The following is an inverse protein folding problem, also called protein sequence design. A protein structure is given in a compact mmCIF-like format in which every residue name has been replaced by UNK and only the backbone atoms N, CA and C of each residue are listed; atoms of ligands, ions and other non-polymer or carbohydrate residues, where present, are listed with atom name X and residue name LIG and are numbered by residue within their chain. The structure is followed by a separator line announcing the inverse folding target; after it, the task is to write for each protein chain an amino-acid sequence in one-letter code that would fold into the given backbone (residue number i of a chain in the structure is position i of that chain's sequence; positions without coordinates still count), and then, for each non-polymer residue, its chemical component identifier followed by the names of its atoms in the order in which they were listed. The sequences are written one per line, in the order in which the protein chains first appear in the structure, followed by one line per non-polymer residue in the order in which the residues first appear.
data_IF_466874322632
#
_entry.id   IF_466874322632
#
_cell.length_a   1.000
_cell.length_b   1.000
_cell.length_c   1.000
_cell.angle_alpha   90.00
_cell.angle_beta   90.00
_cell.angle_gamma   90.00
#
_symmetry.space_group_name_H-M   'P 1'
#
loop_
_entity.id
_entity.type
_entity.pdbx_description
1 polymer ?
#
# COMPACT_ATOMS: atom_id res chain seq x y z
N UNK A 1 -45.41 43.68 38.80
CA UNK A 1 -45.44 42.03 38.09
C UNK A 1 -44.67 42.05 37.12
N UNK A 2 -43.40 42.24 37.42
CA UNK A 2 -42.09 42.21 36.25
C UNK A 2 -41.79 40.72 35.63
N UNK A 3 -42.20 40.97 34.10
CA UNK A 3 -42.63 39.75 33.02
C UNK A 3 -41.02 39.61 32.98
N UNK A 4 -40.09 38.60 33.25
CA UNK A 4 -39.05 38.06 33.06
C UNK A 4 -39.17 37.08 31.72
N UNK A 5 -38.36 37.41 30.54
CA UNK A 5 -38.17 36.87 29.03
C UNK A 5 -37.08 36.25 29.59
N UNK A 6 -37.08 34.72 29.83
CA UNK A 6 -35.57 34.20 29.60
C UNK A 6 -35.43 33.22 28.37
N UNK A 7 -34.55 34.52 27.49
CA UNK A 7 -34.52 34.07 26.38
C UNK A 7 -33.76 32.98 26.25
N UNK A 8 -34.16 31.97 26.03
CA UNK A 8 -33.39 30.89 25.40
C UNK A 8 -32.23 30.85 24.19
N UNK A 9 -31.11 30.84 24.58
CA UNK A 9 -30.45 31.32 23.64
C UNK A 9 -29.92 29.66 22.96
N UNK A 10 -30.65 29.20 22.30
CA UNK A 10 -30.37 28.15 21.80
C UNK A 10 -29.18 28.19 21.35
N UNK A 11 -28.25 27.82 21.30
CA UNK A 11 -26.42 27.55 21.51
C UNK A 11 -26.62 26.25 20.41
N UNK A 12 -27.23 26.04 19.14
CA UNK A 12 -27.31 24.79 18.07
C UNK A 12 -25.95 24.91 17.87
N UNK A 13 -25.06 24.69 18.76
CA UNK A 13 -23.39 24.54 17.99
C UNK A 13 -23.89 23.43 16.73
N UNK A 14 -23.74 24.14 15.78
CA UNK A 14 -23.04 23.26 14.49
C UNK A 14 -22.19 22.60 14.72
N UNK A 15 -21.98 21.29 15.60
CA UNK A 15 -20.39 20.84 15.56
C UNK A 15 -20.80 20.07 13.99
N UNK A 16 -20.21 21.15 13.09
CA UNK A 16 -19.36 20.16 12.11
C UNK A 16 -18.80 19.45 12.03
N UNK A 17 -19.52 18.42 12.03
CA UNK A 17 -18.22 16.66 12.00
C UNK A 17 -17.74 17.25 10.64
N UNK A 18 -16.81 17.83 10.43
CA UNK A 18 -15.49 17.89 9.04
C UNK A 18 -15.68 16.38 9.27
N UNK A 19 -16.66 15.25 8.57
CA UNK A 19 -16.28 14.66 7.42
C UNK A 19 -15.03 14.26 7.51
N UNK A 20 -14.14 13.66 7.94
CA UNK A 20 -12.57 13.56 7.15
C UNK A 20 -12.75 12.72 6.18
N UNK A 21 -13.47 13.45 5.24
CA UNK A 21 -13.42 12.46 3.82
C UNK A 21 -12.33 11.72 3.50
N UNK A 22 -12.31 10.60 3.62
CA UNK A 22 -10.60 9.96 3.77
C UNK A 22 -10.13 10.58 2.08
N UNK A 23 -9.18 10.83 2.29
CA UNK A 23 -8.33 11.62 0.33
C UNK A 23 -8.73 10.37 0.09
N UNK A 24 -9.36 10.84 -1.25
CA UNK A 24 -9.26 9.81 -2.12
C UNK A 24 -8.25 9.91 -3.32
N UNK A 25 -7.50 8.76 -3.03
CA UNK A 25 -5.74 9.27 -3.26
C UNK A 25 -6.09 8.89 -5.35
N UNK A 26 -7.43 8.67 -5.52
CA UNK A 26 -7.22 8.51 -7.02
C UNK A 26 -8.20 9.74 -7.59
N UNK A 27 -8.07 10.80 -6.77
CA UNK A 27 -9.03 12.17 -7.16
C UNK A 27 -8.47 13.22 -6.28
N UNK A 28 -7.95 14.37 -7.27
CA UNK A 28 -7.16 14.91 -6.65
C UNK A 28 -8.14 16.59 -6.36
N UNK A 29 -7.67 17.13 -5.00
CA UNK A 29 -9.29 17.79 -4.80
C UNK A 29 -9.30 18.97 -5.39
N UNK A 30 -8.33 19.45 -6.56
CA UNK A 30 -8.33 20.31 -8.24
C UNK A 30 -7.87 19.77 -9.47
N UNK A 31 -8.69 19.05 -9.79
CA UNK A 31 -8.56 17.77 -11.14
C UNK A 31 -8.07 18.53 -12.32
N UNK A 32 -8.58 20.40 -12.46
CA UNK A 32 -8.09 20.37 -13.75
C UNK A 32 -6.39 21.18 -12.99
N UNK A 33 -6.30 21.17 -12.21
CA UNK A 33 -4.86 21.63 -11.87
C UNK A 33 -4.52 20.52 -11.89
N UNK A 34 -4.27 19.46 -11.67
CA UNK A 34 -4.13 17.89 -11.67
C UNK A 34 -3.61 17.64 -13.25
N UNK A 35 -4.82 17.60 -13.91
CA UNK A 35 -4.74 17.45 -15.36
C UNK A 35 -3.83 18.24 -16.06
N UNK A 36 -3.83 19.59 -15.40
CA UNK A 36 -2.62 20.73 -16.06
C UNK A 36 -1.05 20.51 -16.26
N UNK A 37 -0.93 19.76 -14.64
CA UNK A 37 0.62 19.34 -14.53
C UNK A 37 0.66 17.89 -15.06
N UNK A 38 0.29 17.38 -15.48
CA UNK A 38 -0.03 15.72 -15.91
C UNK A 38 0.44 16.22 -17.15
N UNK A 39 -0.33 17.10 -18.17
CA UNK A 39 -0.10 17.21 -19.61
C UNK A 39 0.86 17.66 -19.60
N UNK A 40 1.33 18.64 -18.67
CA UNK A 40 3.10 19.32 -18.76
C UNK A 40 4.09 18.75 -18.76
N UNK A 41 3.52 17.56 -17.87
CA UNK A 41 4.92 16.62 -17.51
C UNK A 41 4.87 15.54 -18.71
N UNK A 42 3.87 14.90 -18.99
CA UNK A 42 3.84 14.47 -19.92
C UNK A 42 4.48 14.62 -21.89
N UNK A 43 3.75 15.41 -21.99
CA UNK A 43 4.11 16.85 -23.04
C UNK A 43 5.91 16.82 -23.01
N UNK A 44 6.20 17.09 -22.23
CA UNK A 44 7.61 17.31 -21.60
C UNK A 44 8.51 16.06 -21.35
N UNK A 45 7.93 14.77 -21.64
CA UNK A 45 8.43 13.55 -22.15
C UNK A 45 8.48 12.94 -23.19
N UNK A 46 9.65 12.28 -23.43
CA UNK A 46 10.35 11.72 -25.20
C UNK A 46 9.36 10.29 -24.85
N UNK A 47 9.24 9.57 -26.45
CA UNK A 47 8.41 8.53 -25.80
C UNK A 47 9.47 7.36 -25.12
N UNK A 48 10.62 7.40 -25.11
CA UNK A 48 11.42 6.80 -24.17
C UNK A 48 11.36 6.23 -22.55
N UNK A 49 11.25 7.93 -22.22
CA UNK A 49 11.29 8.11 -20.89
C UNK A 49 9.09 8.03 -20.57
N UNK A 50 8.32 8.26 -20.95
CA UNK A 50 7.05 7.67 -21.34
C UNK A 50 7.44 6.21 -20.94
N UNK A 51 7.78 5.30 -21.65
CA UNK A 51 7.57 4.05 -21.07
C UNK A 51 8.61 3.71 -19.86
N UNK A 52 9.64 4.35 -19.58
CA UNK A 52 10.47 4.30 -18.51
C UNK A 52 9.55 4.55 -17.36
N UNK A 53 8.81 5.64 -16.82
CA UNK A 53 7.85 5.69 -15.89
C UNK A 53 7.05 4.43 -15.89
N UNK A 54 6.65 3.51 -16.80
CA UNK A 54 5.98 2.22 -16.46
C UNK A 54 6.66 0.87 -16.05
N UNK A 55 8.02 1.70 -15.29
CA UNK A 55 8.79 1.00 -15.06
C UNK A 55 8.96 1.09 -13.04
N UNK A 56 8.78 0.12 -12.49
CA UNK A 56 8.90 -0.13 -11.06
C UNK A 56 10.08 -1.37 -10.80
N UNK A 57 11.04 -1.01 -10.20
CA UNK A 57 12.71 -1.61 -10.52
C UNK A 57 12.76 -2.11 -9.01
N UNK A 58 13.43 -3.23 -8.12
CA UNK A 58 13.67 -3.62 -7.20
C UNK A 58 15.19 -2.88 -6.74
N UNK A 59 15.09 -2.19 -5.79
CA UNK A 59 15.93 -1.67 -5.25
C UNK A 59 16.35 -1.94 -3.80
N UNK A 60 17.61 -2.99 -3.61
CA UNK A 60 17.81 -2.94 -2.00
C UNK A 60 18.48 -2.08 -1.55
N UNK A 61 18.28 -1.86 -0.25
CA UNK A 61 18.76 -0.56 0.57
C UNK A 61 19.81 -0.85 0.98
N UNK A 62 21.39 -0.87 0.25
CA UNK A 62 22.35 -0.88 0.31
C UNK A 62 23.31 0.36 0.06
N UNK A 63 24.03 1.19 0.68
CA UNK A 63 24.71 2.36 0.05
C UNK A 63 25.85 1.71 -0.81
N UNK A 64 26.22 0.26 -1.03
CA UNK A 64 27.44 0.44 -1.91
C UNK A 64 27.42 0.75 -2.89
N UNK A 65 28.46 1.02 -3.21
CA UNK A 65 29.12 2.00 -4.90
C UNK A 65 28.34 1.04 -6.00
N UNK A 66 28.30 -0.41 -6.31
CA UNK A 66 27.46 -0.96 -7.19
C UNK A 66 25.93 -0.16 -7.35
N UNK A 67 25.46 -1.26 -6.31
CA UNK A 67 24.26 -0.77 -6.26
C UNK A 67 23.63 0.64 -6.03
N UNK A 68 24.41 1.27 -6.32
CA UNK A 68 24.15 2.98 -6.18
C UNK A 68 24.81 2.99 -7.68
N UNK A 69 25.45 2.64 -7.94
CA UNK A 69 25.31 3.19 -9.49
C UNK A 69 24.81 2.39 -10.74
N UNK A 70 24.44 1.42 -10.15
CA UNK A 70 22.76 0.95 -11.16
C UNK A 70 21.80 1.38 -10.78
N UNK A 71 21.37 1.82 -9.75
CA UNK A 71 19.58 2.39 -9.40
C UNK A 71 19.91 3.93 -9.97
N UNK A 72 20.70 4.72 -9.54
CA UNK A 72 21.29 5.54 -10.69
C UNK A 72 21.18 5.85 -12.00
N UNK A 73 21.79 4.60 -12.77
CA UNK A 73 21.62 4.54 -14.22
C UNK A 73 19.99 4.47 -14.41
N UNK A 74 19.20 3.66 -13.55
CA UNK A 74 18.07 3.56 -14.35
C UNK A 74 17.03 5.12 -13.84
N UNK A 75 17.51 6.10 -12.79
CA UNK A 75 16.90 7.07 -12.81
C UNK A 75 17.21 8.07 -13.84
N UNK A 76 18.53 7.92 -13.96
CA UNK A 76 18.96 8.92 -15.38
C UNK A 76 18.87 8.40 -16.47
N UNK A 77 19.00 7.31 -17.01
CA UNK A 77 19.11 7.12 -18.35
C UNK A 77 17.75 5.98 -18.53
N UNK A 78 16.98 5.48 -17.99
CA UNK A 78 15.79 4.89 -18.12
C UNK A 78 14.74 5.92 -17.73
N UNK A 79 14.34 6.53 -16.35
CA UNK A 79 13.71 7.50 -16.15
C UNK A 79 12.72 6.64 -15.60
N UNK A 80 13.09 5.63 -15.10
CA UNK A 80 11.94 4.76 -14.27
C UNK A 80 10.71 6.14 -13.19
N UNK A 81 9.62 5.20 -13.39
CA UNK A 81 8.69 5.80 -12.62
C UNK A 81 8.83 5.29 -10.93
N UNK A 82 9.51 4.19 -10.65
CA UNK A 82 9.28 3.78 -9.24
C UNK A 82 10.20 2.84 -9.01
N UNK A 83 10.43 2.63 -7.52
CA UNK A 83 11.34 1.69 -6.99
C UNK A 83 10.50 0.96 -6.05
N UNK A 84 10.98 -0.49 -5.62
CA UNK A 84 10.48 -1.13 -5.00
C UNK A 84 11.36 -1.77 -3.76
N UNK A 85 11.90 -1.41 -2.45
CA UNK A 85 12.30 -2.19 -1.64
C UNK A 85 12.03 -3.35 -1.18
N UNK A 86 12.72 -4.20 -0.88
CA UNK A 86 12.65 -5.58 -1.08
C UNK A 86 13.25 -5.53 1.02
N UNK A 87 14.46 -5.49 0.88
CA UNK A 87 14.92 -5.85 2.27
C UNK A 87 16.03 -5.01 2.53
N UNK A 88 15.97 -4.93 4.01
CA UNK A 88 17.34 -3.62 4.76
C UNK A 88 17.00 -3.54 5.61
N UNK A 89 17.56 -1.88 6.08
CA UNK A 89 16.86 -0.97 7.33
C UNK A 89 16.46 0.26 7.13
N UNK A 90 15.55 0.75 7.92
CA UNK A 90 15.21 2.03 7.66
C UNK A 90 16.41 2.89 7.26
N UNK A 91 16.87 2.99 8.19
CA UNK A 91 18.01 4.54 7.89
C UNK A 91 18.97 4.47 6.12
N UNK A 92 19.42 3.44 5.82
CA UNK A 92 19.86 2.90 4.81
C UNK A 92 18.38 2.95 3.60
N UNK A 93 17.62 2.94 3.64
CA UNK A 93 16.31 3.04 2.38
C UNK A 93 16.22 4.45 2.67
N UNK A 94 16.21 4.88 3.87
CA UNK A 94 15.92 6.90 3.91
C UNK A 94 16.63 7.26 3.05
N UNK A 95 18.20 6.94 3.03
CA UNK A 95 19.57 7.34 2.62
C UNK A 95 19.42 7.35 1.02
N UNK A 96 19.33 6.03 0.47
CA UNK A 96 19.03 5.93 -0.54
C UNK A 96 17.83 6.27 -1.68
N UNK A 97 16.20 6.37 -0.84
CA UNK A 97 15.83 7.30 -1.36
C UNK A 97 15.37 8.72 -1.57
N UNK A 98 16.13 8.91 -0.85
CA UNK A 98 16.83 10.53 -0.82
C UNK A 98 17.62 11.11 -2.17
N UNK A 99 18.88 10.29 -2.04
CA UNK A 99 19.44 10.26 -3.16
C UNK A 99 19.15 9.98 -4.60
N UNK A 100 18.03 9.12 -4.47
CA UNK A 100 17.45 8.32 -5.83
C UNK A 100 16.31 9.77 -6.49
N UNK A 101 15.27 10.45 -5.17
CA UNK A 101 14.31 11.21 -5.40
C UNK A 101 15.00 12.38 -5.95
N UNK A 102 16.48 13.04 -5.47
CA UNK A 102 17.07 13.99 -5.92
C UNK A 102 17.46 14.10 -7.12
N UNK A 103 17.50 12.31 -7.78
CA UNK A 103 18.45 12.27 -8.94
C UNK A 103 17.04 12.93 -10.06
N UNK A 104 16.33 12.46 -9.69
CA UNK A 104 14.88 11.90 -10.53
C UNK A 104 14.23 13.27 -10.73
N UNK A 105 14.03 13.41 -12.21
CA UNK A 105 13.34 15.30 -12.85
C UNK A 105 12.00 14.61 -12.35
N UNK A 106 11.44 13.53 -12.66
CA UNK A 106 10.08 13.29 -12.12
C UNK A 106 10.08 12.74 -10.94
N UNK A 107 9.13 13.28 -9.82
CA UNK A 107 9.25 12.24 -8.38
C UNK A 107 8.44 10.92 -8.70
N UNK A 108 9.16 9.30 -8.29
CA UNK A 108 9.61 8.28 -8.28
C UNK A 108 8.30 8.13 -7.44
N UNK A 109 7.16 6.73 -7.52
CA UNK A 109 6.87 6.00 -6.99
C UNK A 109 7.64 5.25 -6.01
N UNK A 110 7.25 5.05 -4.29
CA UNK A 110 8.23 4.17 -3.73
C UNK A 110 7.27 3.33 -2.80
N UNK A 111 7.71 1.80 -3.17
CA UNK A 111 6.74 1.19 -2.63
C UNK A 111 7.32 -0.21 -2.00
N UNK A 112 6.46 -0.93 -1.31
CA UNK A 112 7.59 -2.34 -0.50
C UNK A 112 6.42 -3.02 -0.04
N UNK A 113 6.76 -4.46 -0.15
CA UNK A 113 5.90 -5.57 0.52
C UNK A 113 5.86 -5.58 2.06
N UNK A 114 4.36 -4.99 3.07
CA UNK A 114 4.55 -4.80 4.39
C UNK A 114 3.00 -5.87 4.27
N UNK A 115 3.01 -6.85 4.15
CA UNK A 115 1.82 -7.54 4.45
C UNK A 115 1.13 -7.40 6.17
N UNK A 116 2.66 -7.69 6.89
CA UNK A 116 2.26 -7.64 8.03
C UNK A 116 3.04 -6.26 8.76
N UNK A 117 3.19 -5.10 8.26
CA UNK A 117 3.84 -4.13 8.72
C UNK A 117 5.39 -4.03 7.83
N UNK A 118 6.14 -3.07 8.43
CA UNK A 118 6.90 -2.88 7.54
C UNK A 118 8.46 -3.79 8.08
N UNK A 119 8.19 -4.68 9.28
CA UNK A 119 8.87 -5.26 9.64
C UNK A 119 9.60 -6.77 8.75
N UNK A 120 8.23 -6.77 8.28
CA UNK A 120 8.76 -7.54 6.66
C UNK A 120 10.23 -7.36 5.70
N UNK A 121 10.09 -6.17 5.67
CA UNK A 121 11.31 -6.03 4.80
C UNK A 121 12.38 -5.30 5.56
N UNK A 122 12.43 -4.40 6.73
CA UNK A 122 13.35 -3.36 7.13
C UNK A 122 13.16 -3.91 8.68
N UNK A 123 14.42 -4.75 9.07
CA UNK A 123 14.83 -4.96 10.23
C UNK A 123 14.71 -3.75 11.05
N UNK A 124 14.42 -3.72 12.36
CA UNK A 124 14.76 -3.18 13.35
C UNK A 124 13.53 -2.51 13.91
N UNK A 125 12.25 -2.63 12.88
CA UNK A 125 11.13 -1.46 12.61
C UNK A 125 9.93 -2.96 13.33
N UNK A 126 8.71 -1.84 13.94
CA UNK A 126 7.82 -2.44 15.20
C UNK A 126 7.42 -3.94 14.28
N UNK A 127 7.08 -4.86 15.18
CA UNK A 127 6.91 -6.50 14.39
C UNK A 127 5.20 -6.66 14.63
N UNK A 128 4.52 -6.82 14.11
CA UNK A 128 3.21 -6.85 13.91
C UNK A 128 3.09 -8.22 13.91
N UNK A 129 1.77 -9.20 14.53
CA UNK A 129 1.08 -10.36 14.23
C UNK A 129 1.37 -11.14 12.54
N UNK A 130 1.53 -12.00 12.11
CA UNK A 130 0.89 -12.06 10.76
C UNK A 130 -0.53 -12.36 10.75
N UNK A 131 -1.20 -12.30 9.10
CA UNK A 131 -2.36 -11.79 9.06
C UNK A 131 -3.44 -12.98 9.90
N UNK A 132 -2.71 -14.54 9.86
CA UNK A 132 -3.32 -15.09 10.15
C UNK A 132 -4.34 -15.16 11.69
N UNK A 133 -3.09 -14.94 12.56
CA UNK A 133 -3.52 -14.46 13.68
C UNK A 133 -4.17 -12.85 13.89
N UNK A 134 -3.98 -12.20 13.10
CA UNK A 134 -4.65 -10.95 12.85
C UNK A 134 -6.46 -11.22 12.69
N UNK A 135 -6.25 -12.47 11.44
CA UNK A 135 -7.81 -12.68 11.01
C UNK A 135 -8.55 -13.58 12.47
N UNK A 136 -8.14 -13.89 13.68
CA UNK A 136 -8.83 -14.45 14.44
C UNK A 136 -9.24 -13.15 15.70
N UNK A 137 -9.54 -11.60 15.17
CA UNK A 137 -9.81 -10.47 15.64
C UNK A 137 -10.99 -10.03 15.13
N UNK A 138 -12.31 -10.24 16.21
CA UNK A 138 -13.89 -10.36 15.97
C UNK A 138 -13.95 -8.80 15.36
N UNK A 139 -13.51 -8.12 15.73
CA UNK A 139 -13.48 -6.16 16.01
C UNK A 139 -12.81 -6.10 14.65
N UNK A 140 -13.24 -5.79 13.78
CA UNK A 140 -12.38 -5.14 12.01
C UNK A 140 -12.13 -3.68 12.17
N UNK A 141 -12.55 -2.69 13.54
CA UNK A 141 -11.89 -1.21 13.80
C UNK A 141 -10.29 -1.60 14.46
N UNK A 142 -10.21 -2.51 14.89
CA UNK A 142 -8.45 -2.87 15.35
C UNK A 142 -7.87 -3.14 14.07
N UNK A 143 -7.91 -3.79 12.91
CA UNK A 143 -7.40 -3.93 11.95
C UNK A 143 -7.44 -2.87 11.10
N UNK A 144 -8.57 -1.92 11.19
CA UNK A 144 -8.71 -0.83 10.15
C UNK A 144 -7.38 0.50 11.11
N UNK A 145 -7.26 0.67 12.28
CA UNK A 145 -6.18 1.01 13.37
C UNK A 145 -4.79 0.08 13.47
N UNK A 146 -5.06 -0.71 13.07
CA UNK A 146 -3.53 -1.37 13.04
C UNK A 146 -2.75 -1.15 10.93
N UNK A 147 -3.61 -0.92 9.98
CA UNK A 147 -3.71 -0.54 8.87
C UNK A 147 -2.99 1.40 8.88
N UNK A 148 -3.77 1.96 9.69
CA UNK A 148 -3.38 3.49 10.14
C UNK A 148 -1.80 3.41 10.60
N UNK A 149 -1.57 2.62 11.07
CA UNK A 149 -0.28 2.27 11.96
C UNK A 149 0.49 2.12 11.22
N UNK A 150 0.33 1.35 10.12
CA UNK A 150 1.34 0.85 9.10
C UNK A 150 1.67 1.62 7.96
N UNK A 151 0.40 2.44 7.65
CA UNK A 151 0.29 3.89 6.74
C UNK A 151 0.79 4.77 7.24
N UNK A 152 1.48 5.10 9.01
CA UNK A 152 2.11 6.18 9.29
C UNK A 152 3.67 5.68 9.16
N UNK A 153 4.11 4.80 9.30
CA UNK A 153 5.54 3.97 9.38
C UNK A 153 5.83 4.27 7.65
N UNK A 154 4.72 3.83 6.98
CA UNK A 154 5.08 4.27 5.46
C UNK A 154 5.52 5.54 5.04
N UNK A 155 4.53 6.38 5.69
CA UNK A 155 4.62 7.88 5.28
C UNK A 155 6.44 8.17 5.88
N UNK A 156 6.80 7.93 7.29
CA UNK A 156 7.89 8.29 7.79
C UNK A 156 9.13 7.57 7.21
N UNK A 157 8.94 6.51 6.60
CA UNK A 157 9.85 6.21 5.58
C UNK A 157 10.18 6.60 4.22
N UNK A 158 8.43 7.52 3.71
CA UNK A 158 8.62 8.24 2.00
C UNK A 158 7.84 6.78 1.07
N UNK A 159 7.32 5.83 1.62
CA UNK A 159 6.76 4.71 1.25
C UNK A 159 5.34 4.96 0.53
N UNK A 160 5.00 5.38 -0.89
CA UNK A 160 3.62 5.80 -1.19
C UNK A 160 2.60 4.51 -1.53
N UNK A 161 3.31 3.63 -1.43
CA UNK A 161 2.62 2.29 -2.07
C UNK A 161 3.27 1.29 -1.39
N UNK A 162 2.02 0.08 -0.29
CA UNK A 162 2.24 -0.94 -0.14
C UNK A 162 1.33 -2.25 -0.65
N UNK A 163 2.10 -3.23 -1.14
CA UNK A 163 1.81 -4.20 -1.18
C UNK A 163 0.93 -4.85 -0.50
N UNK A 164 0.10 -4.51 -0.15
CA UNK A 164 -0.66 -5.56 1.48
C UNK A 164 -2.40 -4.88 0.86
N UNK A 165 -3.60 -5.28 1.18
CA UNK A 165 -3.34 -6.23 1.80
C UNK A 165 -3.04 -8.01 1.09
N UNK A 166 -2.79 -8.89 1.46
CA UNK A 166 -2.80 -10.41 1.01
C UNK A 166 -4.27 -10.79 1.70
N UNK A 167 -5.01 -11.11 0.11
CA UNK A 167 -6.59 -11.54 -0.27
C UNK A 167 -6.70 -12.48 -0.38
N UNK A 168 -5.68 -13.72 -0.55
CA UNK A 168 -5.49 -15.01 -0.88
C UNK A 168 -6.39 -16.04 0.62
N UNK A 169 -7.13 -16.69 -0.32
CA UNK A 169 -8.08 -17.51 0.88
C UNK A 169 -7.14 -18.38 1.23
N UNK A 170 -7.07 -18.61 2.57
CA UNK A 170 -6.09 -20.09 2.72
C UNK A 170 -7.10 -21.08 2.89
N UNK A 171 -7.23 -21.26 1.58
CA UNK A 171 -8.55 -22.63 1.65
C UNK A 171 -7.65 -24.38 1.37
N UNK A 172 -5.98 -24.20 0.57
CA UNK A 172 -5.29 -25.27 1.11
C UNK A 172 -4.19 -25.39 1.88
N UNK A 173 -4.33 -26.18 3.04
CA UNK A 173 -3.76 -26.05 3.99
C UNK A 173 -2.34 -26.65 3.45
N UNK A 174 -1.63 -26.92 2.54
CA UNK A 174 -0.66 -27.73 1.87
C UNK A 174 -0.12 -26.61 1.54
N UNK A 175 -0.70 -25.36 0.92
CA UNK A 175 0.22 -24.69 0.32
C UNK A 175 1.14 -24.15 0.98
N UNK A 176 2.23 -24.00 0.47
CA UNK A 176 3.81 -23.58 0.47
C UNK A 176 3.77 -22.15 0.83
N UNK A 177 3.20 -20.92 0.40
CA UNK A 177 3.65 -19.59 0.00
C UNK A 177 2.24 -18.75 0.56
N UNK A 178 1.26 -19.00 1.00
CA UNK A 178 0.35 -18.21 1.39
C UNK A 178 0.40 -18.44 3.27
N UNK A 179 -0.27 -19.56 3.63
CA UNK A 179 -0.49 -19.88 5.23
C UNK A 179 -0.65 -19.13 6.04
N UNK A 180 -0.02 -18.53 6.53
CA UNK A 180 -0.10 -17.46 7.46
C UNK A 180 -0.24 -16.10 7.04
N UNK A 181 0.29 -15.97 5.85
CA UNK A 181 -0.29 -14.53 5.26
C UNK A 181 -1.67 -13.94 5.07
N UNK A 182 -2.38 -15.18 5.05
CA UNK A 182 -3.77 -14.76 4.68
C UNK A 182 -4.45 -14.30 6.15
N UNK A 183 -5.65 -13.66 6.05
CA UNK A 183 -6.33 -13.63 7.24
C UNK A 183 -7.19 -15.06 7.69
N UNK A 184 -7.17 -15.99 7.27
CA UNK A 184 -8.31 -17.38 7.22
C UNK A 184 -8.24 -17.76 5.88
N UNK A 185 -9.59 -19.04 6.75
CA UNK A 185 -10.05 -19.92 5.45
C UNK A 185 -11.27 -19.02 4.90
N UNK A 186 -11.99 -18.30 5.69
CA UNK A 186 -13.38 -18.09 5.10
C UNK A 186 -13.30 -16.91 4.18
N UNK A 187 -13.38 -17.38 3.00
CA UNK A 187 -13.59 -15.85 1.83
C UNK A 187 -14.42 -14.51 2.58
N UNK A 188 -15.36 -14.49 3.14
CA UNK A 188 -16.00 -13.61 3.52
C UNK A 188 -15.44 -12.93 4.98
N UNK A 189 -14.63 -13.51 5.48
CA UNK A 189 -14.39 -13.01 6.35
C UNK A 189 -12.37 -12.47 6.17
N UNK A 190 -12.01 -13.19 5.43
CA UNK A 190 -10.58 -12.25 4.41
C UNK A 190 -10.99 -11.21 4.17
N UNK A 191 -12.18 -11.17 3.51
CA UNK A 191 -12.28 -9.81 3.07
C UNK A 191 -12.58 -8.91 3.23
N UNK A 192 -13.36 -9.31 4.38
CA UNK A 192 -13.50 -8.00 5.94
C UNK A 192 -12.31 -7.54 6.48
N UNK A 193 -11.28 -8.48 6.51
CA UNK A 193 -10.13 -7.95 6.81
C UNK A 193 -9.19 -7.14 6.35
N UNK A 194 -9.34 -7.39 4.95
CA UNK A 194 -7.97 -6.93 4.14
C UNK A 194 -9.07 -5.51 3.57
N UNK A 195 -10.20 -5.44 3.82
CA UNK A 195 -11.09 -4.34 3.08
C UNK A 195 -10.81 -3.42 4.53
N UNK A 196 -10.72 -3.61 6.08
CA UNK A 196 -10.17 -3.23 6.98
C UNK A 196 -9.20 -2.50 7.22
N UNK A 197 -8.02 -3.44 6.72
CA UNK A 197 -6.75 -2.70 6.70
C UNK A 197 -6.52 -2.28 5.18
N UNK A 198 -7.11 -2.21 4.28
CA UNK A 198 -6.70 -1.27 2.84
C UNK A 198 -7.37 0.07 3.32
N UNK A 199 -8.70 0.36 4.13
CA UNK A 199 -9.02 1.21 4.64
C UNK A 199 -8.27 1.88 5.32
N UNK A 200 -7.72 1.51 6.44
CA UNK A 200 -6.85 1.64 6.78
C UNK A 200 -5.53 2.57 6.61
N UNK A 201 -4.72 1.90 5.44
CA UNK A 201 -3.90 2.69 4.44
C UNK A 201 -3.99 3.55 3.55
N UNK A 202 -5.25 3.43 3.18
CA UNK A 202 -5.88 4.83 1.88
C UNK A 202 -6.58 6.15 2.92
N UNK A 203 -6.80 6.09 4.56
CA UNK A 203 -7.65 6.65 5.16
C UNK A 203 -6.30 7.77 5.28
N UNK A 204 -5.03 6.90 5.48
CA UNK A 204 -3.85 7.74 5.94
C UNK A 204 -2.91 8.17 4.42
N UNK A 205 -3.42 7.99 3.45
CA UNK A 205 -2.85 8.77 2.18
C UNK A 205 -1.33 7.45 1.50
N UNK A 206 -1.44 6.01 1.82
CA UNK A 206 -0.82 5.10 1.34
C UNK A 206 -2.06 4.41 0.52
N UNK A 207 -1.40 3.87 -1.13
CA UNK A 207 -2.00 3.09 -1.77
C UNK A 207 -2.12 1.75 -1.51
N UNK A 208 -2.92 0.89 -1.42
CA UNK A 208 -2.71 -0.35 -0.84
C UNK A 208 -2.91 -0.98 -2.27
N UNK A 209 -2.39 -2.44 -2.41
CA UNK A 209 -2.87 -3.16 -3.65
C UNK A 209 -3.35 -4.60 -2.99
N UNK A 210 -4.37 -5.17 -3.62
CA UNK A 210 -4.98 -6.60 -2.89
C UNK A 210 -3.93 -7.11 -3.99
N UNK A 211 -3.61 -8.50 -3.37
CA UNK A 211 -2.54 -9.93 -3.78
C UNK A 211 -3.61 -10.91 -3.55
N UNK A 212 -3.27 -12.00 -4.18
CA UNK A 212 -2.86 -12.32 -5.31
C UNK A 212 -3.73 -12.35 -6.77
N UNK A 213 -3.92 -11.86 -7.52
CA UNK A 213 -5.05 -11.92 -8.27
C UNK A 213 -4.86 -13.18 -9.48
N UNK A 214 -5.81 -14.02 -9.85
CA UNK A 214 -7.24 -14.08 -9.10
C UNK A 214 -7.39 -15.40 -7.96
N UNK A 215 -5.73 -15.87 -7.26
CA UNK A 215 -6.54 -16.10 -5.77
C UNK A 215 -5.13 -17.08 -6.27
N UNK A 216 -3.96 -16.97 -4.64
CA UNK A 216 -2.93 -18.17 -5.14
C UNK A 216 -3.07 -19.19 -3.38
N UNK A 217 -4.08 -18.91 -2.86
CA UNK A 217 -4.86 -19.31 -1.43
C UNK A 217 -4.78 -21.21 -1.49
N UNK A 218 -5.81 -21.74 -2.87
CA UNK A 218 -5.46 -22.84 -3.85
C UNK A 218 -4.70 -23.49 -4.50
N UNK A 219 -3.17 -23.07 -4.37
CA UNK A 219 -2.46 -23.46 -5.04
C UNK A 219 -1.14 -24.90 -4.49
N UNK A 220 -0.85 -25.90 -5.27
CA UNK A 220 0.28 -26.14 -4.47
C UNK A 220 1.86 -25.95 -4.86
N UNK A 221 1.87 -25.13 -5.54
CA UNK A 221 3.31 -24.72 -5.85
C UNK A 221 3.89 -23.22 -5.29
N UNK A 222 4.93 -23.18 -5.38
CA UNK A 222 5.47 -21.65 -4.74
C UNK A 222 5.25 -20.99 -6.30
N UNK A 223 4.84 -19.90 -6.64
CA UNK A 223 5.05 -18.78 -8.05
C UNK A 223 6.59 -18.44 -7.90
N UNK A 224 7.05 -18.33 -6.96
CA UNK A 224 8.91 -17.95 -6.90
C UNK A 224 9.41 -18.83 -7.43
N UNK A 225 9.43 -20.25 -7.85
CA UNK A 225 9.81 -21.38 -8.22
C UNK A 225 9.65 -21.85 -9.49
N UNK A 226 8.18 -21.98 -9.56
CA UNK A 226 7.13 -22.78 -10.34
C UNK A 226 6.34 -21.60 -10.98
N UNK A 227 5.52 -22.26 -12.14
CA UNK A 227 4.47 -21.52 -12.46
C UNK A 227 3.35 -22.23 -11.91
N UNK A 228 2.47 -22.19 -10.95
CA UNK A 228 1.41 -22.06 -10.41
C UNK A 228 -0.02 -22.35 -11.19
N UNK A 229 -0.26 -23.04 -11.26
CA UNK A 229 -2.10 -23.02 -12.53
C UNK A 229 -3.38 -23.19 -11.64
N UNK A 230 -3.92 -21.98 -11.62
CA UNK A 230 -5.34 -22.57 -10.60
C UNK A 230 -6.56 -22.80 -12.02
N UNK A 231 -6.76 -23.94 -11.48
CA UNK A 231 -7.61 -25.03 -13.06
C UNK A 231 -9.06 -25.14 -12.34
N UNK A 232 -9.57 -23.83 -12.07
CA UNK A 232 -11.30 -23.53 -11.49
C UNK A 232 -11.95 -22.73 -12.81
N UNK A 233 -13.08 -23.16 -12.76
CA UNK A 233 -14.34 -22.60 -13.45
C UNK A 233 -14.70 -20.95 -12.79
N UNK A 234 -14.93 -20.68 -13.52
CA UNK A 234 -15.78 -19.55 -13.44
C UNK A 234 -16.66 -19.23 -11.95
N UNK A 235 -16.85 -20.13 -11.92
CA UNK A 235 -18.25 -20.75 -10.69
C UNK A 235 -17.11 -20.85 -9.87
N UNK A 236 -16.19 -21.26 -9.43
CA UNK A 236 -15.58 -21.69 -8.16
C UNK A 236 -14.48 -20.19 -7.90
N UNK A 237 -13.82 -19.57 -8.69
CA UNK A 237 -13.42 -18.32 -9.06
C UNK A 237 -14.05 -16.79 -8.57
N UNK A 238 -15.20 -17.16 -8.68
CA UNK A 238 -16.55 -15.80 -8.37
C UNK A 238 -17.20 -16.30 -6.64
N UNK A 239 -16.36 -17.32 -6.36
CA UNK A 239 -17.28 -18.13 -4.73
C UNK A 239 -16.22 -17.83 -3.73
N UNK A 240 -14.71 -17.80 -4.35
CA UNK A 240 -13.71 -17.60 -3.41
C UNK A 240 -13.08 -16.39 -3.01
#
# INVERSE_FOLDING_TARGET
MKKIYILLFSCVTFLSALAQTTPNLYRAADQAKMNHWVDSVFDAMSYDERIGQLFMVIANPKSDTRNMQRLMRYVNEVKIGGILFHKGDPVTQAEVTNRLQKASRIPMLVSLDGEWGLSMRLSGTTRFPKNMMLGAIEDNSLITEYGKEVARQCKEMGIHINFAPDMDVNSNTDNPVIGLRSFGENPNAVADKGLAYARGLEGQGIISVSKHFPGHGDTNEDSHYTLPAVHHDRARLDSV
#
